data_IF_342542414469
#
_entry.id   IF_342542414469
#
_cell.length_a   1.000
_cell.length_b   1.000
_cell.length_c   1.000
_cell.angle_alpha   90.00
_cell.angle_beta   90.00
_cell.angle_gamma   90.00
#
_symmetry.space_group_name_H-M   'P 1'
#
loop_
_entity.id
_entity.type
_entity.pdbx_description
1 polymer ?
#
# COMPACT_ATOMS: atom_id res chain seq x y z
N UNK A 1 -9.54 -15.25 16.23
CA UNK A 1 -10.08 -15.13 14.98
C UNK A 1 -11.75 -16.18 14.91
N UNK A 2 -12.42 -14.75 14.53
CA UNK A 2 -13.69 -15.45 14.94
C UNK A 2 -14.51 -15.69 13.66
N UNK A 3 -14.49 -17.29 13.78
CA UNK A 3 -15.06 -17.57 12.04
C UNK A 3 -16.20 -17.84 11.92
N UNK A 4 -17.21 -17.37 12.98
CA UNK A 4 -18.49 -16.71 12.71
C UNK A 4 -18.06 -15.39 12.06
N UNK A 5 -17.79 -14.69 11.72
CA UNK A 5 -17.62 -13.58 11.21
C UNK A 5 -17.44 -13.87 9.57
N UNK A 6 -16.68 -14.95 9.34
CA UNK A 6 -16.83 -15.16 7.65
C UNK A 6 -17.91 -16.20 6.87
N UNK A 7 -18.08 -16.01 5.52
CA UNK A 7 -18.28 -17.04 5.16
C UNK A 7 -17.08 -17.59 3.87
N UNK A 8 -17.20 -18.81 3.42
CA UNK A 8 -16.67 -19.83 2.92
C UNK A 8 -17.33 -20.42 1.74
N UNK A 9 -16.21 -19.50 0.56
CA UNK A 9 -16.64 -19.67 -1.13
C UNK A 9 -15.83 -21.07 -1.31
N UNK A 10 -16.63 -22.35 -1.20
CA UNK A 10 -16.40 -23.72 -1.41
C UNK A 10 -15.88 -23.51 -2.95
N UNK A 11 -16.10 -22.87 -4.44
CA UNK A 11 -15.40 -23.24 -5.23
C UNK A 11 -13.75 -22.37 -5.59
N UNK A 12 -14.07 -21.70 -5.14
CA UNK A 12 -12.52 -20.80 -5.06
C UNK A 12 -11.95 -20.50 -3.48
N UNK A 13 -11.93 -21.48 -2.70
CA UNK A 13 -11.61 -21.76 -1.34
C UNK A 13 -11.10 -20.43 -0.61
N UNK A 14 -11.95 -19.98 -0.62
CA UNK A 14 -12.17 -18.25 -0.42
C UNK A 14 -12.76 -17.69 1.29
N UNK A 15 -11.96 -17.29 2.26
CA UNK A 15 -12.62 -16.69 3.50
C UNK A 15 -13.06 -15.56 2.88
N UNK A 16 -14.11 -14.76 3.27
CA UNK A 16 -14.81 -13.63 3.14
C UNK A 16 -15.54 -13.22 4.03
N UNK A 17 -15.21 -12.23 4.66
CA UNK A 17 -16.50 -11.53 5.54
C UNK A 17 -17.72 -10.70 5.54
N UNK A 18 -18.32 -11.60 6.11
CA UNK A 18 -19.92 -11.18 5.49
C UNK A 18 -20.41 -9.75 5.91
N UNK A 19 -19.26 -8.56 6.61
CA UNK A 19 -19.62 -7.16 6.43
C UNK A 19 -19.00 -6.80 5.03
N UNK A 20 -18.11 -7.59 4.68
CA UNK A 20 -17.61 -7.12 3.06
C UNK A 20 -18.35 -6.49 2.24
N UNK A 21 -17.95 -4.84 1.55
CA UNK A 21 -18.00 -4.39 0.52
C UNK A 21 -17.28 -4.00 -0.63
N UNK A 22 -18.16 -4.16 -1.71
CA UNK A 22 -17.41 -4.07 -2.78
C UNK A 22 -18.53 -3.60 -3.69
N UNK A 23 -18.15 -2.73 -5.00
CA UNK A 23 -18.75 -2.04 -5.99
C UNK A 23 -18.95 -3.23 -7.21
N UNK A 24 -19.32 -2.53 -8.15
CA UNK A 24 -19.76 -3.54 -9.39
C UNK A 24 -17.57 -4.05 -10.22
N UNK A 25 -18.49 -5.02 -11.10
CA UNK A 25 -16.79 -5.42 -11.08
C UNK A 25 -16.21 -6.43 -9.94
N UNK A 26 -15.82 -6.67 -8.96
CA UNK A 26 -15.09 -7.32 -8.62
C UNK A 26 -14.79 -8.72 -8.73
N UNK A 27 -13.44 -8.87 -8.66
CA UNK A 27 -13.47 -10.42 -8.90
C UNK A 27 -12.31 -11.02 -8.07
N UNK A 28 -12.03 -11.98 -7.79
CA UNK A 28 -10.95 -12.61 -6.45
C UNK A 28 -10.29 -13.81 -7.17
N UNK A 29 -9.91 -14.45 -7.04
CA UNK A 29 -8.71 -15.39 -7.26
C UNK A 29 -9.16 -16.80 -6.75
N UNK A 30 -8.79 -17.30 -6.31
CA UNK A 30 -8.69 -18.79 -5.49
C UNK A 30 -8.17 -18.41 -4.04
N UNK A 31 -8.46 -18.93 -2.92
CA UNK A 31 -7.91 -19.12 -1.30
C UNK A 31 -7.38 -17.55 -0.75
N UNK A 32 -8.60 -16.72 -1.09
CA UNK A 32 -8.22 -15.33 -0.95
C UNK A 32 -8.78 -15.14 0.45
N UNK A 33 -8.16 -14.46 1.08
CA UNK A 33 -9.02 -14.40 2.83
C UNK A 33 -9.37 -12.67 2.81
N UNK A 34 -10.43 -12.10 2.93
CA UNK A 34 -11.06 -10.81 3.14
C UNK A 34 -11.56 -10.62 4.24
N UNK A 35 -10.58 -9.82 5.01
CA UNK A 35 -11.29 -9.55 6.48
C UNK A 35 -12.58 -8.57 6.73
N UNK A 36 -13.30 -8.61 8.09
CA UNK A 36 -13.75 -7.27 8.42
C UNK A 36 -13.55 -6.40 8.20
N UNK A 37 -14.51 -5.33 7.89
CA UNK A 37 -14.46 -3.85 7.35
C UNK A 37 -13.37 -3.65 6.54
N UNK A 38 -13.39 -4.27 5.36
CA UNK A 38 -12.59 -4.15 4.33
C UNK A 38 -13.93 -3.82 3.10
N UNK A 39 -13.65 -2.67 2.37
CA UNK A 39 -14.43 -1.90 1.22
C UNK A 39 -13.07 -1.90 0.09
N UNK A 40 -13.96 -1.90 -1.01
CA UNK A 40 -13.30 -1.97 -2.56
C UNK A 40 -14.44 -1.15 -3.44
N UNK A 41 -13.90 -0.40 -4.39
CA UNK A 41 -14.70 -0.09 -5.09
C UNK A 41 -15.13 -0.76 -6.46
N UNK A 42 -15.46 0.24 -7.39
CA UNK A 42 -15.62 -0.34 -8.72
C UNK A 42 -14.69 -1.19 -9.67
N UNK A 43 -14.30 -2.45 -10.22
CA UNK A 43 -13.47 -2.96 -11.31
C UNK A 43 -12.52 -3.32 -10.11
N UNK A 44 -12.17 -4.06 -9.01
CA UNK A 44 -11.32 -4.23 -8.40
C UNK A 44 -11.00 -5.60 -8.64
N UNK A 45 -10.03 -5.93 -9.17
CA UNK A 45 -9.07 -7.55 -9.18
C UNK A 45 -8.17 -8.06 -8.43
N UNK A 46 -8.42 -9.15 -7.57
CA UNK A 46 -7.72 -10.08 -6.88
C UNK A 46 -7.10 -11.05 -8.03
N UNK A 47 -6.05 -11.54 -7.34
CA UNK A 47 -5.25 -12.76 -7.90
C UNK A 47 -5.40 -13.80 -6.48
N UNK A 48 -4.55 -14.69 -6.54
CA UNK A 48 -5.32 -15.95 -5.75
C UNK A 48 -4.15 -15.57 -4.43
N UNK A 49 -4.60 -16.37 -3.69
CA UNK A 49 -4.04 -15.84 -1.81
C UNK A 49 -4.01 -14.49 -1.33
N UNK A 50 -4.48 -13.94 -1.97
CA UNK A 50 -4.54 -12.35 -1.32
C UNK A 50 -5.47 -12.17 0.08
N UNK A 51 -4.49 -11.51 0.45
CA UNK A 51 -5.11 -11.40 2.36
C UNK A 51 -5.40 -9.55 1.94
N UNK A 52 -6.56 -9.40 2.10
CA UNK A 52 -7.39 -8.08 2.65
C UNK A 52 -7.30 -7.99 4.31
N UNK A 53 -6.55 -7.37 5.28
CA UNK A 53 -6.36 -7.07 6.37
C UNK A 53 -7.41 -6.49 7.05
N UNK A 54 -8.48 -6.15 8.11
CA UNK A 54 -9.13 -5.73 8.65
C UNK A 54 -9.20 -3.71 8.28
N UNK A 55 -10.13 -3.01 7.96
CA UNK A 55 -9.54 -1.42 7.49
C UNK A 55 -9.33 -1.57 6.07
N UNK A 56 -8.57 -2.55 5.68
CA UNK A 56 -8.31 -1.82 4.03
C UNK A 56 -9.63 -0.85 3.23
N UNK A 57 -9.17 -0.21 2.65
CA UNK A 57 -9.46 0.72 1.47
C UNK A 57 -9.03 0.20 0.30
N UNK A 58 -9.66 -0.02 -0.77
CA UNK A 58 -9.32 -0.18 -2.08
C UNK A 58 -10.41 0.69 -2.94
N UNK A 59 -9.97 1.72 -3.75
CA UNK A 59 -10.47 2.43 -4.99
C UNK A 59 -11.17 1.91 -5.80
N UNK A 60 -11.31 2.39 -6.74
CA UNK A 60 -11.88 2.05 -8.50
C UNK A 60 -10.44 1.17 -9.36
N UNK A 61 -10.54 0.47 -10.00
CA UNK A 61 -9.62 -0.40 -11.13
C UNK A 61 -8.44 -0.87 -10.42
N UNK A 62 -8.63 -1.31 -9.23
CA UNK A 62 -7.41 -1.24 -8.87
C UNK A 62 -6.84 -2.97 -9.46
N UNK A 63 -5.75 -3.76 -9.63
CA UNK A 63 -5.15 -4.63 -9.45
C UNK A 63 -4.15 -5.01 -8.51
N UNK A 64 -4.42 -6.45 -7.60
CA UNK A 64 -3.51 -7.08 -6.32
C UNK A 64 -3.68 -7.93 -6.91
N UNK A 65 -2.00 -8.34 -7.48
CA UNK A 65 -1.62 -9.50 -8.06
C UNK A 65 -1.88 -10.69 -6.67
N UNK A 66 -1.51 -11.96 -7.67
CA UNK A 66 -0.84 -13.00 -6.20
C UNK A 66 -0.09 -12.89 -5.23
N UNK A 67 -0.30 -13.99 -4.08
CA UNK A 67 0.23 -13.59 -2.69
C UNK A 67 0.70 -12.33 -2.12
N UNK A 68 -0.39 -11.45 -2.55
CA UNK A 68 -0.17 -10.21 -1.82
C UNK A 68 -0.73 -10.03 -0.39
N UNK A 69 -0.38 -9.48 0.15
CA UNK A 69 -1.05 -8.84 1.48
C UNK A 69 -0.90 -7.62 2.00
N UNK A 70 -2.52 -7.35 2.83
CA UNK A 70 -2.67 -6.06 3.78
C UNK A 70 -2.01 -6.35 4.92
N UNK A 71 -1.17 -5.82 5.85
CA UNK A 71 -1.23 -6.28 7.11
C UNK A 71 -1.85 -5.40 8.50
N UNK A 72 -3.37 -4.51 7.85
CA UNK A 72 -4.40 -3.47 8.80
C UNK A 72 -4.60 -2.44 7.81
N UNK A 73 -5.28 -1.37 8.44
CA UNK A 73 -5.53 -0.11 7.88
C UNK A 73 -4.75 -0.04 6.74
N UNK A 74 -5.05 -0.35 5.34
CA UNK A 74 -4.72 0.42 4.11
C UNK A 74 -5.13 1.23 3.48
N UNK A 75 -4.87 2.13 2.30
CA UNK A 75 -5.62 2.61 1.47
C UNK A 75 -4.59 2.75 -0.26
N UNK A 76 -5.55 1.97 -0.93
CA UNK A 76 -4.68 1.65 -2.06
C UNK A 76 -6.00 2.85 -3.19
N UNK A 77 -5.25 3.83 -4.08
CA UNK A 77 -6.16 4.88 -4.89
C UNK A 77 -6.68 4.14 -5.93
N UNK A 78 -7.18 4.46 -6.70
CA UNK A 78 -7.82 4.78 -8.08
C UNK A 78 -5.95 3.96 -8.90
N UNK A 79 -7.08 3.04 -9.89
CA UNK A 79 -5.80 2.78 -10.80
C UNK A 79 -4.45 2.23 -10.45
N UNK A 80 -4.21 1.80 -9.40
CA UNK A 80 -3.46 1.27 -8.76
C UNK A 80 -2.95 -0.28 -8.91
N UNK A 81 -1.82 -0.71 -9.60
CA UNK A 81 -1.56 -2.27 -9.67
C UNK A 81 -0.30 -2.56 -8.78
N UNK A 82 -0.98 -3.57 -7.98
CA UNK A 82 -0.21 -4.52 -6.81
C UNK A 82 0.40 -5.68 -7.35
N UNK A 83 1.99 -5.90 -7.68
CA UNK A 83 2.58 -6.67 -8.26
C UNK A 83 2.68 -8.26 -6.83
N UNK A 84 2.89 -9.19 -7.55
CA UNK A 84 3.06 -10.75 -6.84
C UNK A 84 3.72 -10.54 -5.57
N UNK A 85 3.31 -10.73 -4.37
CA UNK A 85 4.00 -11.30 -3.05
C UNK A 85 4.11 -10.12 -2.87
N UNK A 86 3.79 -8.57 -2.90
CA UNK A 86 3.98 -7.22 -2.01
C UNK A 86 3.24 -7.76 -0.65
N UNK A 87 3.91 -7.36 0.43
CA UNK A 87 3.68 -6.66 1.89
C UNK A 87 3.40 -5.43 2.11
N UNK A 88 1.83 -4.37 1.89
CA UNK A 88 1.53 -3.93 1.82
C UNK A 88 0.96 -3.42 3.94
N UNK A 89 1.96 -3.10 4.55
CA UNK A 89 1.79 -2.98 5.45
C UNK A 89 0.73 -1.55 6.50
N UNK A 90 0.44 -2.31 7.33
CA UNK A 90 -0.81 -1.43 7.93
C UNK A 90 -0.54 0.44 7.78
N UNK A 91 -1.11 1.41 7.87
CA UNK A 91 -1.00 2.82 7.84
C UNK A 91 0.07 3.53 6.32
N UNK A 92 -0.54 2.55 5.61
CA UNK A 92 0.25 2.85 4.08
C UNK A 92 -0.88 3.42 2.97
N UNK A 93 -0.49 4.46 2.57
CA UNK A 93 -1.38 5.10 1.26
C UNK A 93 -0.90 4.91 -0.25
N UNK A 94 -1.31 4.51 -0.42
CA UNK A 94 -1.08 4.55 -2.13
C UNK A 94 -1.49 4.90 -2.93
N UNK A 95 -1.40 6.30 -3.10
CA UNK A 95 -2.21 7.05 -3.89
C UNK A 95 -2.66 6.85 -5.28
N UNK A 96 -3.19 7.69 -6.19
CA UNK A 96 -3.71 6.88 -7.37
C UNK A 96 -2.71 6.56 -8.75
N UNK A 97 -3.05 5.24 -9.47
CA UNK A 97 -1.75 5.68 -10.74
C UNK A 97 -0.62 5.36 -10.33
N UNK A 98 -0.70 4.51 -9.30
CA UNK A 98 0.79 3.98 -8.74
C UNK A 98 1.49 2.40 -9.04
N UNK A 99 2.57 2.47 -9.31
CA UNK A 99 3.30 1.00 -10.03
C UNK A 99 3.65 0.03 -8.73
N UNK A 100 3.42 -0.17 -8.24
CA UNK A 100 4.16 -1.15 -6.76
C UNK A 100 4.46 -2.28 -7.26
N UNK A 101 5.57 -2.66 -7.74
CA UNK A 101 6.44 -3.92 -8.34
C UNK A 101 6.52 -5.09 -7.44
N UNK A 102 6.64 -6.24 -8.40
CA UNK A 102 6.84 -7.44 -7.06
C UNK A 102 7.67 -7.68 -6.09
N UNK A 103 7.53 -8.28 -5.08
CA UNK A 103 8.36 -8.64 -3.63
C UNK A 103 8.24 -6.93 -2.81
N UNK A 104 7.42 -6.20 -2.77
CA UNK A 104 7.77 -5.05 -2.16
C UNK A 104 7.40 -5.18 -0.34
N UNK A 105 8.05 -4.57 -0.08
CA UNK A 105 8.18 -4.51 1.62
C UNK A 105 8.17 -3.55 2.47
N UNK A 106 6.83 -3.01 2.74
CA UNK A 106 6.73 -2.09 3.67
C UNK A 106 6.77 -2.18 4.89
N UNK A 107 6.71 -0.73 5.65
CA UNK A 107 6.47 -1.11 7.72
C UNK A 107 5.53 0.25 7.89
N UNK A 108 5.64 0.06 9.09
CA UNK A 108 4.36 1.02 9.91
C UNK A 108 5.04 1.33 10.86
N UNK A 109 5.59 0.60 12.00
CA UNK A 109 6.30 0.98 13.16
C UNK A 109 7.39 0.95 13.56
N UNK A 110 7.95 2.00 13.48
CA UNK A 110 9.32 2.72 13.24
C UNK A 110 10.08 2.32 15.31
N UNK A 111 9.19 2.29 15.69
CA UNK A 111 9.76 1.19 17.43
C UNK A 111 8.90 0.24 17.97
N UNK A 112 9.85 -1.05 17.92
CA UNK A 112 9.69 -2.38 18.61
C UNK A 112 9.33 -2.16 19.75
N UNK A 113 8.43 -2.14 20.59
CA UNK A 113 8.09 -2.20 22.28
C UNK A 113 8.05 -3.70 22.63
N UNK A 114 8.18 -5.03 21.51
CA UNK A 114 8.48 -6.06 22.34
C UNK A 114 9.37 -6.48 23.06
N UNK A 115 8.61 -6.78 24.25
CA UNK A 115 9.91 -7.15 25.74
C UNK A 115 10.29 -5.66 25.71
N UNK A 116 9.94 -4.34 25.47
CA UNK A 116 10.58 -3.30 26.11
C UNK A 116 9.76 -1.90 26.20
N UNK A 117 8.85 -2.36 27.45
CA UNK A 117 7.83 -1.60 27.64
C UNK A 117 8.26 -0.12 27.92
N UNK A 118 9.05 0.18 28.06
CA UNK A 118 9.57 1.81 28.25
C UNK A 118 9.66 2.30 26.90
N UNK A 119 9.63 1.33 26.00
CA UNK A 119 9.90 2.15 24.48
C UNK A 119 8.30 2.68 23.76
N UNK A 120 8.78 3.86 23.53
CA UNK A 120 7.34 4.21 23.07
C UNK A 120 6.70 3.60 21.82
N UNK A 121 5.73 2.90 21.63
CA UNK A 121 4.79 2.39 20.45
C UNK A 121 5.12 3.82 19.58
N UNK A 122 5.42 4.06 17.89
CA UNK A 122 5.00 4.58 17.66
C UNK A 122 4.71 4.25 15.91
N UNK A 123 4.02 4.82 15.53
CA UNK A 123 2.86 4.08 14.51
C UNK A 123 3.30 5.36 13.00
N UNK A 124 3.04 4.97 12.13
CA UNK A 124 3.33 5.84 11.62
C UNK A 124 2.64 5.73 10.00
N UNK A 125 2.34 7.01 9.24
CA UNK A 125 1.94 6.66 8.00
C UNK A 125 2.90 6.98 6.80
N UNK A 126 2.90 5.58 6.04
CA UNK A 126 3.68 5.64 4.96
C UNK A 126 3.16 5.96 3.76
N UNK A 127 4.01 7.11 2.55
CA UNK A 127 2.75 7.62 1.52
C UNK A 127 3.41 7.01 0.62
N UNK A 128 2.86 6.65 -0.99
CA UNK A 128 3.55 6.20 -2.58
C UNK A 128 2.73 7.63 -2.86
N UNK A 129 3.21 8.43 -3.62
CA UNK A 129 2.62 9.47 -3.99
C UNK A 129 2.20 9.28 -5.36
N UNK A 130 1.32 10.02 -6.03
CA UNK A 130 0.58 10.07 -6.87
C UNK A 130 1.53 9.40 -8.22
N UNK A 131 1.05 8.84 -8.89
CA UNK A 131 1.97 7.98 -10.47
C UNK A 131 3.11 7.64 -9.92
N UNK A 132 3.76 7.20 -8.58
CA UNK A 132 4.74 6.71 -8.06
C UNK A 132 5.24 5.27 -9.10
N UNK A 133 6.61 4.74 -9.18
CA UNK A 133 6.70 3.33 -9.47
C UNK A 133 7.43 3.08 -8.41
N UNK A 134 7.48 1.97 -7.73
CA UNK A 134 7.95 1.24 -6.49
C UNK A 134 8.91 0.16 -7.07
N UNK A 135 10.09 -0.23 -7.50
CA UNK A 135 10.85 -0.97 -8.23
C UNK A 135 10.53 -2.70 -7.44
N UNK A 136 10.94 -3.17 -7.44
CA UNK A 136 10.33 -4.94 -7.16
C UNK A 136 11.58 -5.17 -6.17
N UNK A 137 10.98 -5.47 -5.02
CA UNK A 137 12.40 -5.64 -3.84
C UNK A 137 12.63 -4.49 -2.93
N UNK A 138 11.46 -3.68 -3.25
CA UNK A 138 12.11 -2.44 -2.48
C UNK A 138 11.53 -2.59 -1.07
N UNK A 139 12.38 -1.90 0.04
CA UNK A 139 11.66 -2.24 1.27
C UNK A 139 11.67 -0.47 1.61
N UNK A 140 10.66 -0.34 2.55
CA UNK A 140 10.69 0.83 2.94
C UNK A 140 10.14 1.32 4.48
N UNK A 141 10.79 1.98 4.87
CA UNK A 141 10.48 2.50 6.47
C UNK A 141 9.13 2.80 6.47
N UNK A 142 9.05 3.13 8.18
CA UNK A 142 7.61 3.31 8.67
C UNK A 142 7.61 4.75 8.14
N UNK A 143 6.79 6.14 7.87
CA UNK A 143 6.54 7.31 7.81
C UNK A 143 7.30 8.04 6.83
N UNK A 144 7.77 6.87 6.35
CA UNK A 144 8.61 7.75 4.66
C UNK A 144 7.74 8.37 3.29
N UNK A 145 7.76 9.16 3.21
CA UNK A 145 6.62 10.00 1.83
C UNK A 145 7.61 9.88 0.47
N UNK A 146 7.34 8.73 -0.18
CA UNK A 146 7.56 8.68 -1.93
C UNK A 146 6.58 10.02 -2.30
N UNK A 147 7.68 11.02 -2.87
CA UNK A 147 6.91 11.79 -4.21
C UNK A 147 6.37 11.50 -5.75
N UNK A 148 5.10 12.59 -5.73
CA UNK A 148 4.13 11.75 -6.96
C UNK A 148 5.31 11.96 -8.48
N UNK A 149 5.36 11.10 -8.87
CA UNK A 149 5.93 10.56 -10.43
C UNK A 149 7.68 9.99 -10.21
N UNK A 150 8.03 9.54 -9.10
CA UNK A 150 9.12 9.19 -8.56
C UNK A 150 9.11 7.93 -8.63
N UNK A 151 10.32 7.61 -9.05
CA UNK A 151 10.84 5.84 -9.59
C UNK A 151 11.83 5.76 -8.63
N UNK A 152 11.22 4.75 -8.09
CA UNK A 152 12.35 3.88 -6.55
C UNK A 152 12.68 2.87 -7.90
N UNK A 153 14.33 2.70 -7.80
CA UNK A 153 14.85 1.48 -8.30
C UNK A 153 14.61 0.24 -7.75
N UNK A 154 14.33 -1.05 -8.40
CA UNK A 154 14.54 -2.39 -7.38
C UNK A 154 15.67 -2.33 -6.60
N UNK A 155 15.12 -3.56 -5.62
CA UNK A 155 15.78 -3.43 -4.25
C UNK A 155 16.38 -2.56 -3.52
N UNK A 156 15.77 -0.85 -3.39
CA UNK A 156 16.11 -0.09 -2.85
C UNK A 156 15.40 0.25 -1.38
N UNK A 157 16.08 0.61 -0.70
CA UNK A 157 15.89 1.02 0.20
C UNK A 157 15.40 2.46 0.94
N UNK A 158 14.05 2.53 1.25
CA UNK A 158 14.03 4.06 1.36
C UNK A 158 13.61 4.47 2.30
N UNK A 159 14.30 5.00 3.46
CA UNK A 159 14.43 5.19 4.91
C UNK A 159 14.47 6.50 5.51
N UNK A 160 14.23 7.34 4.17
CA UNK A 160 13.70 8.68 4.49
C UNK A 160 13.09 9.10 3.42
N UNK A 161 11.88 10.52 3.37
CA UNK A 161 11.74 11.22 2.60
C UNK A 161 12.22 11.13 1.34
N UNK A 162 11.64 10.87 -0.28
CA UNK A 162 12.08 11.24 -1.19
C UNK A 162 11.50 12.07 -2.07
N UNK A 163 11.19 13.47 -1.78
CA UNK A 163 10.49 14.63 -1.22
C UNK A 163 10.75 15.41 -3.22
N UNK A 164 11.35 14.92 -4.00
CA UNK A 164 12.02 15.34 -5.11
C UNK A 164 10.96 15.10 -6.20
N UNK A 165 9.73 15.37 -7.04
CA UNK A 165 8.49 14.70 -7.66
C UNK A 165 9.59 14.35 -9.25
N UNK A 166 9.22 13.44 -9.82
CA UNK A 166 9.28 13.22 -11.18
C UNK A 166 10.68 12.92 -11.14
N UNK A 167 11.11 12.39 -10.01
CA UNK A 167 12.81 12.03 -9.43
C UNK A 167 13.09 10.12 -9.83
N UNK A 168 14.26 10.32 -10.21
CA UNK A 168 14.61 8.56 -10.45
C UNK A 168 15.51 8.58 -8.63
N UNK A 169 14.93 7.39 -7.98
CA UNK A 169 16.13 7.35 -6.72
C UNK A 169 16.67 5.63 -6.81
N UNK A 170 17.79 5.49 -6.56
CA UNK A 170 18.36 4.36 -5.82
C UNK A 170 19.37 4.01 -5.33
N UNK A 171 19.66 2.75 -4.88
CA UNK A 171 20.71 2.50 -4.00
C UNK A 171 22.27 2.34 -4.65
N UNK A 172 22.73 3.75 -5.02
CA UNK A 172 24.13 3.92 -5.36
C UNK A 172 24.34 5.08 -5.29
N UNK A 173 25.64 4.92 -4.98
CA UNK A 173 26.65 3.83 -4.18
C UNK A 173 25.96 3.58 -2.80
N UNK A 174 25.32 4.25 -2.17
CA UNK A 174 24.55 4.75 -0.59
C UNK A 174 23.92 2.85 -0.52
N UNK A 175 23.79 2.56 0.53
CA UNK A 175 23.00 1.13 1.17
C UNK A 175 21.43 1.34 1.27
N UNK A 176 21.14 3.12 1.21
CA UNK A 176 19.44 3.36 0.91
C UNK A 176 19.44 3.92 -0.33
N UNK A 177 17.93 4.44 -0.79
CA UNK A 177 17.97 5.37 -1.99
C UNK A 177 18.08 6.35 -1.80
N UNK A 178 18.66 7.15 -3.02
CA UNK A 178 18.97 8.34 -2.97
C UNK A 178 18.93 9.21 -4.43
N UNK A 179 18.76 10.49 -4.21
CA UNK A 179 18.35 10.63 -5.65
C UNK A 179 19.49 10.61 -6.59
N UNK A 180 19.28 10.48 -7.54
CA UNK A 180 20.13 10.16 -9.36
C UNK A 180 20.03 11.11 -9.93
N UNK A 181 18.40 11.22 -10.78
CA UNK A 181 18.25 12.38 -11.50
C UNK A 181 16.70 12.82 -11.50
N UNK A 182 16.45 13.98 -11.85
CA UNK A 182 14.98 14.30 -11.94
C UNK A 182 14.87 13.82 -13.75
N UNK A 183 13.33 13.75 -13.43
CA UNK A 183 12.86 13.06 -15.05
C UNK A 183 12.41 14.75 -15.67
N UNK A 184 12.92 14.76 -16.73
CA UNK A 184 12.31 15.87 -17.41
C UNK A 184 10.91 16.09 -18.25
N UNK A 185 10.02 17.36 -18.06
CA UNK A 185 9.14 17.26 -18.41
C UNK A 185 8.49 16.71 -19.95
N UNK A 186 9.21 16.88 -20.66
CA UNK A 186 9.32 15.79 -21.99
C UNK A 186 9.47 14.59 -21.78
N UNK A 187 10.04 14.53 -21.08
CA UNK A 187 10.40 12.68 -21.05
C UNK A 187 9.02 12.02 -20.99
N UNK A 188 8.61 10.84 -21.52
CA UNK A 188 7.68 10.09 -21.65
C UNK A 188 7.18 9.76 -20.44
N UNK A 189 8.24 9.45 -19.53
CA UNK A 189 7.93 8.87 -18.06
C UNK A 189 7.63 9.87 -16.89
N UNK A 190 7.77 11.33 -17.36
CA UNK A 190 7.07 12.40 -16.77
C UNK A 190 5.50 12.04 -16.07
N UNK A 191 5.73 12.74 -15.29
CA UNK A 191 3.66 12.38 -15.10
C UNK A 191 3.35 13.68 -14.04
N UNK A 192 2.54 14.12 -15.06
CA UNK A 192 1.57 15.59 -14.69
C UNK A 192 0.53 14.96 -13.71
N UNK A 193 0.69 15.98 -12.32
CA UNK A 193 -0.46 15.62 -11.22
C UNK A 193 -1.50 16.40 -11.65
N UNK A 194 -2.84 16.14 -11.90
CA UNK A 194 -3.68 16.83 -12.19
C UNK A 194 -3.78 17.93 -10.80
N UNK A 195 -4.23 19.08 -11.03
CA UNK A 195 -3.96 20.20 -10.64
C UNK A 195 -5.64 20.12 -8.96
N UNK A 196 -6.31 19.90 -9.69
CA UNK A 196 -7.41 19.22 -8.92
C UNK A 196 -7.29 17.66 -7.61
N UNK A 197 -6.17 17.15 -8.48
CA UNK A 197 -5.84 15.94 -7.74
C UNK A 197 -5.57 16.41 -5.85
N UNK A 198 -6.41 15.73 -5.10
CA UNK A 198 -6.06 15.59 -3.56
C UNK A 198 -5.39 14.85 -3.23
N UNK A 199 -4.13 14.31 -2.35
CA UNK A 199 -3.89 13.09 -2.11
C UNK A 199 -4.68 12.43 -0.62
N UNK A 200 -4.70 11.16 -0.85
CA UNK A 200 -5.74 10.62 -0.32
C UNK A 200 -5.47 10.38 1.18
N UNK A 201 -6.31 10.36 1.72
CA UNK A 201 -6.30 10.19 3.77
C UNK A 201 -6.98 9.26 4.20
N UNK A 202 -6.47 8.87 5.51
CA UNK A 202 -7.33 7.96 6.23
C UNK A 202 -8.49 8.53 7.08
N UNK A 203 -9.67 8.15 7.01
CA UNK A 203 -10.50 8.67 7.79
C UNK A 203 -10.30 8.75 9.02
N UNK A 204 -10.78 10.06 10.10
CA UNK A 204 -10.18 9.78 11.47
C UNK A 204 -10.86 8.97 11.98
N UNK A 205 -11.80 8.00 11.64
CA UNK A 205 -12.30 7.37 12.57
C UNK A 205 -11.42 5.47 12.60
N UNK A 206 -11.22 5.19 11.22
CA UNK A 206 -10.45 4.20 10.91
C UNK A 206 -9.38 4.47 11.86
N UNK A 207 -8.48 5.31 11.62
CA UNK A 207 -7.65 6.17 12.48
C UNK A 207 -7.23 5.57 13.78
N UNK A 208 -8.10 6.33 14.58
CA UNK A 208 -8.61 5.93 16.09
C UNK A 208 -9.08 4.21 15.85
N UNK A 209 -9.58 3.60 15.44
CA UNK A 209 -10.02 2.24 15.66
C UNK A 209 -8.37 1.65 15.33
N UNK A 210 -8.21 2.00 14.22
CA UNK A 210 -6.75 0.77 13.73
C UNK A 210 -5.39 1.21 14.24
N UNK A 211 -5.10 2.73 14.19
CA UNK A 211 -3.87 3.20 14.94
C UNK A 211 -3.65 3.76 16.06
N UNK A 212 -4.07 3.41 17.05
CA UNK A 212 -4.18 4.01 18.52
C UNK A 212 -2.95 4.89 18.62
N UNK A 213 -2.18 3.95 18.24
CA UNK A 213 -0.47 4.81 18.50
C UNK A 213 -0.23 5.44 17.34
N UNK A 214 -0.94 6.02 16.47
CA UNK A 214 -0.88 7.17 15.49
C UNK A 214 -0.70 8.57 16.07
N UNK A 215 0.60 8.81 15.60
CA UNK A 215 1.36 10.31 16.38
C UNK A 215 1.66 11.41 15.15
N UNK A 216 0.90 12.14 14.33
CA UNK A 216 1.71 12.81 13.02
C UNK A 216 2.50 13.36 13.38
#
# INVERSE_FOLDING_TARGET
MDWGAYEYHAVSGSWIAKDFRHGSGFEHGLQCIIDPDVVVGDDVRLGHRVHLAPGTRVLDDVEIADDCVTTGISLLGSHVRVRTGSCISKAVIVDDWCFVAAGIMSSHTKNVDHARPQAPKRQLVTRFGYGSVIGSRTNTSAGVSIAPGAIVGYGSHVVTDLEIPNAVYYNDPHPWATLQREIDPDNAYYVEVPESYMPHQFDAELLAKYLPHYRP
#
